data_IF_389512830109
#
_entry.id   IF_389512830109
#
_cell.length_a   1.000
_cell.length_b   1.000
_cell.length_c   1.000
_cell.angle_alpha   90.00
_cell.angle_beta   90.00
_cell.angle_gamma   90.00
#
_symmetry.space_group_name_H-M   'P 1'
#
loop_
_entity.id
_entity.type
_entity.pdbx_description
1 polymer ?
#
# COMPACT_ATOMS: atom_id res chain seq x y z
N UNK A 1 9.95 19.51 -11.49
CA UNK A 1 10.67 19.69 -10.26
C UNK A 1 12.20 19.11 -10.25
N UNK A 2 11.87 17.87 -10.02
CA UNK A 2 13.17 16.91 -10.68
C UNK A 2 13.83 16.87 -11.94
N UNK A 3 13.55 16.92 -13.01
CA UNK A 3 13.99 17.52 -14.46
C UNK A 3 14.87 18.55 -14.28
N UNK A 4 13.96 20.23 -13.68
CA UNK A 4 14.90 21.25 -13.89
C UNK A 4 15.96 21.52 -12.89
N UNK A 5 16.41 20.87 -11.83
CA UNK A 5 17.11 21.17 -10.93
C UNK A 5 18.32 20.18 -11.23
N UNK A 6 17.51 18.57 -10.94
CA UNK A 6 18.85 17.75 -10.99
C UNK A 6 19.15 16.72 -12.55
N UNK A 7 18.48 17.05 -13.49
CA UNK A 7 18.69 16.61 -14.86
C UNK A 7 17.93 15.29 -14.79
N UNK A 8 18.10 15.08 -16.39
CA UNK A 8 16.98 13.57 -16.71
C UNK A 8 17.61 12.79 -16.36
N UNK A 9 18.84 11.70 -15.50
CA UNK A 9 19.19 11.07 -15.47
C UNK A 9 18.97 10.31 -13.58
N UNK A 10 18.60 11.69 -12.82
CA UNK A 10 17.80 11.44 -11.88
C UNK A 10 16.85 11.30 -11.95
N UNK A 11 15.93 11.55 -12.85
CA UNK A 11 14.38 11.44 -13.20
C UNK A 11 14.23 10.23 -14.04
N UNK A 12 15.20 9.28 -14.41
CA UNK A 12 15.42 8.33 -14.76
C UNK A 12 15.09 7.41 -13.73
N UNK A 13 16.13 7.63 -12.70
CA UNK A 13 16.75 6.55 -11.44
C UNK A 13 15.47 6.90 -10.84
N UNK A 14 14.82 7.98 -10.73
CA UNK A 14 13.69 8.09 -9.66
C UNK A 14 12.43 7.74 -10.20
N UNK A 15 12.06 7.75 -11.39
CA UNK A 15 11.12 7.15 -12.21
C UNK A 15 10.54 5.53 -12.20
N UNK A 16 12.10 4.93 -12.65
CA UNK A 16 11.96 3.60 -12.63
C UNK A 16 12.30 3.07 -10.83
N UNK A 17 12.51 3.20 -9.90
CA UNK A 17 12.24 2.93 -8.53
C UNK A 17 10.84 3.02 -8.16
N UNK A 18 10.01 4.54 -8.77
CA UNK A 18 8.23 4.83 -8.60
C UNK A 18 7.76 3.76 -9.01
N UNK A 19 8.17 3.57 -10.67
CA UNK A 19 6.81 2.41 -11.38
C UNK A 19 7.20 1.47 -10.64
N UNK A 20 8.32 0.91 -10.11
CA UNK A 20 8.29 -0.44 -9.98
C UNK A 20 7.16 -0.72 -8.81
N UNK A 21 7.43 0.19 -7.84
CA UNK A 21 7.08 -0.18 -6.58
C UNK A 21 5.44 0.46 -7.06
N UNK A 22 5.42 1.09 -7.82
CA UNK A 22 3.62 1.36 -7.70
C UNK A 22 3.24 0.32 -8.75
N UNK A 23 3.55 -0.09 -9.45
CA UNK A 23 2.95 -1.60 -10.27
C UNK A 23 2.56 -2.44 -9.67
N UNK A 24 3.54 -2.88 -8.86
CA UNK A 24 3.99 -4.19 -8.05
C UNK A 24 3.19 -4.32 -6.90
N UNK A 25 2.83 -3.05 -5.82
CA UNK A 25 1.74 -2.82 -4.58
C UNK A 25 0.17 -3.05 -5.37
N UNK A 26 0.35 -1.72 -7.23
CA UNK A 26 -1.08 -1.76 -7.34
C UNK A 26 -1.80 -3.19 -7.93
N UNK A 27 -0.83 -4.23 -8.52
CA UNK A 27 -1.31 -5.35 -8.83
C UNK A 27 -2.12 -6.14 -7.84
N UNK A 28 -1.76 -6.56 -6.52
CA UNK A 28 -1.81 -6.89 -5.76
C UNK A 28 -3.04 -6.36 -4.69
N UNK A 29 -2.99 -4.79 -4.97
CA UNK A 29 -4.42 -4.14 -4.47
C UNK A 29 -5.60 -3.37 -5.10
N UNK A 30 -5.47 -3.85 -6.51
CA UNK A 30 -6.23 -3.56 -7.28
C UNK A 30 -7.68 -4.19 -7.69
N UNK A 31 -7.10 -5.61 -7.98
CA UNK A 31 -8.20 -6.40 -7.97
C UNK A 31 -9.78 -6.83 -7.06
N UNK A 32 -8.68 -6.71 -5.25
CA UNK A 32 -9.44 -6.62 -4.36
C UNK A 32 -10.17 -5.51 -4.37
N UNK A 33 -9.79 -3.67 -4.61
CA UNK A 33 -10.14 -2.29 -4.31
C UNK A 33 -11.57 -2.50 -5.48
N UNK A 34 -11.46 -3.06 -6.37
CA UNK A 34 -12.62 -2.95 -7.89
C UNK A 34 -13.91 -3.92 -7.06
N UNK A 35 -13.28 -5.19 -6.64
CA UNK A 35 -14.35 -5.93 -6.36
C UNK A 35 -15.02 -4.97 -4.95
N UNK A 36 -14.35 -4.98 -4.52
CA UNK A 36 -14.64 -4.57 -2.83
C UNK A 36 -16.11 -2.92 -2.92
N UNK A 37 -15.32 -1.95 -3.66
CA UNK A 37 -15.49 -0.72 -4.13
C UNK A 37 -17.81 -1.24 -4.85
N UNK A 38 -17.66 -1.84 -5.69
CA UNK A 38 -18.94 -2.71 -6.28
C UNK A 38 -19.93 -2.87 -4.53
N UNK A 39 -19.43 -3.85 -4.03
CA UNK A 39 -20.13 -4.17 -2.94
C UNK A 39 -20.32 -3.21 -1.78
N UNK A 40 -19.49 -2.01 -1.37
CA UNK A 40 -19.32 -1.07 -0.44
C UNK A 40 -20.67 -0.22 -0.98
N UNK A 41 -20.52 0.21 -2.32
CA UNK A 41 -21.68 0.96 -2.62
C UNK A 41 -23.44 0.30 -2.81
N UNK A 42 -23.26 -0.50 -2.16
CA UNK A 42 -24.16 -1.41 -2.60
C UNK A 42 -25.06 -1.76 -1.34
N UNK A 43 -23.84 -2.02 -0.02
CA UNK A 43 -24.08 -2.28 1.29
C UNK A 43 -24.72 -0.95 2.00
N UNK A 44 -24.01 0.54 1.01
CA UNK A 44 -24.78 1.44 1.59
C UNK A 44 -25.87 1.95 1.49
N UNK A 45 -26.04 1.61 0.08
CA UNK A 45 -27.57 1.78 -0.63
C UNK A 45 -29.15 1.33 -0.03
N UNK A 46 -28.43 -0.24 0.10
CA UNK A 46 -29.26 -1.10 0.38
C UNK A 46 -29.60 -1.33 2.33
N UNK A 47 -28.14 -1.13 3.12
CA UNK A 47 -28.57 -1.52 4.48
C UNK A 47 -28.11 -0.37 4.96
N UNK A 48 -27.32 1.07 4.45
CA UNK A 48 -27.31 2.30 4.76
C UNK A 48 -26.01 1.97 6.29
N UNK A 49 -25.52 3.02 6.76
CA UNK A 49 -24.19 3.64 7.29
C UNK A 49 -23.70 2.61 8.30
N UNK A 50 -24.01 1.80 8.92
CA UNK A 50 -23.60 1.02 10.11
C UNK A 50 -22.89 -0.37 9.36
N UNK A 51 -23.92 -0.84 8.32
CA UNK A 51 -23.65 -2.23 8.01
C UNK A 51 -22.31 -1.88 6.43
N UNK A 52 -22.15 -1.08 5.96
CA UNK A 52 -21.06 -0.24 5.35
C UNK A 52 -19.89 0.04 6.15
N UNK A 53 -19.81 0.79 7.63
CA UNK A 53 -18.94 0.71 8.21
C UNK A 53 -18.67 -0.37 9.21
N UNK A 54 -18.98 -1.62 8.87
CA UNK A 54 -17.98 -2.83 9.45
C UNK A 54 -17.46 -3.06 8.36
N UNK A 55 -18.36 -3.05 7.16
CA UNK A 55 -17.79 -3.82 5.67
C UNK A 55 -16.94 -3.22 5.58
N UNK A 56 -16.22 -1.55 5.37
CA UNK A 56 -15.33 -0.72 5.78
C UNK A 56 -14.31 -1.15 6.21
N UNK A 57 -14.57 -1.72 8.00
CA UNK A 57 -13.66 -1.89 8.79
C UNK A 57 -13.37 -3.26 8.00
N UNK A 58 -13.31 -4.17 7.93
CA UNK A 58 -12.78 -5.43 7.27
C UNK A 58 -12.32 -5.59 6.15
N UNK A 59 -12.68 -4.43 4.91
CA UNK A 59 -12.09 -4.03 3.71
C UNK A 59 -10.55 -3.31 4.13
N UNK A 60 -10.52 -1.98 4.90
CA UNK A 60 -9.25 -1.43 5.32
C UNK A 60 -8.38 -2.84 5.85
N UNK A 61 -8.57 -3.82 6.69
CA UNK A 61 -8.14 -4.70 7.38
C UNK A 61 -7.25 -5.22 6.83
N UNK A 62 -7.97 -6.23 5.15
CA UNK A 62 -7.68 -6.69 4.36
C UNK A 62 -6.33 -6.00 3.68
N UNK A 63 -6.84 -4.90 3.12
CA UNK A 63 -6.16 -3.90 2.42
C UNK A 63 -4.67 -3.70 3.30
N UNK A 64 -4.58 -3.56 4.69
CA UNK A 64 -3.63 -3.41 5.02
C UNK A 64 -2.70 -4.56 5.26
N UNK A 65 -3.15 -5.97 5.49
CA UNK A 65 -2.43 -6.88 5.32
C UNK A 65 -1.62 -7.29 3.95
N UNK A 66 -2.61 -7.09 2.96
CA UNK A 66 -2.37 -7.37 1.24
C UNK A 66 -1.10 -5.91 1.34
N UNK A 67 -1.07 -5.17 1.41
CA UNK A 67 -0.31 -3.81 1.28
C UNK A 67 1.25 -3.91 2.08
N UNK A 68 0.53 -4.69 3.40
CA UNK A 68 1.96 -4.57 3.82
C UNK A 68 3.07 -5.44 3.90
N UNK A 69 2.09 -6.86 3.44
CA UNK A 69 2.88 -7.78 2.84
C UNK A 69 3.74 -7.79 1.64
N UNK A 70 3.17 -7.21 0.66
CA UNK A 70 3.99 -6.80 -0.05
C UNK A 70 5.06 -6.04 -0.27
N UNK A 71 4.79 -4.67 0.65
CA UNK A 71 5.56 -4.00 0.83
C UNK A 71 6.71 -4.24 1.61
N UNK A 72 6.62 -5.17 2.71
CA UNK A 72 7.98 -6.03 3.61
C UNK A 72 8.61 -6.66 2.68
N UNK A 73 7.72 -7.35 1.85
CA UNK A 73 8.49 -8.33 0.67
C UNK A 73 9.27 -7.98 -0.10
N UNK A 74 8.86 -6.47 -0.56
CA UNK A 74 9.39 -5.42 -1.72
C UNK A 74 10.88 -5.50 -1.09
N UNK A 75 10.60 -4.61 0.09
CA UNK A 75 11.55 -3.88 1.10
C UNK A 75 12.72 -5.26 0.80
N UNK A 76 12.29 -6.25 2.25
CA UNK A 76 13.60 -7.14 1.67
C UNK A 76 14.12 -7.69 0.54
N UNK A 77 13.37 -7.77 -0.71
CA UNK A 77 14.04 -7.95 -2.10
C UNK A 77 14.79 -7.06 -2.73
N UNK A 78 14.68 -5.67 -2.21
CA UNK A 78 15.05 -4.37 -3.06
C UNK A 78 16.42 -4.72 -3.65
N UNK A 79 17.21 -5.34 -3.23
CA UNK A 79 18.36 -5.63 -4.25
C UNK A 79 18.22 -6.46 -5.01
N UNK A 80 18.20 -7.93 -4.92
CA UNK A 80 17.63 -9.00 -5.94
C UNK A 80 16.40 -8.35 -7.37
N UNK A 81 15.42 -7.77 -6.19
CA UNK A 81 14.33 -6.89 -7.13
C UNK A 81 15.09 -5.73 -8.55
N UNK A 82 15.87 -4.99 -7.95
CA UNK A 82 16.70 -4.11 -8.90
C UNK A 82 16.99 -4.56 -9.99
N UNK A 83 18.07 -5.57 -9.36
CA UNK A 83 19.10 -6.12 -10.06
C UNK A 83 19.05 -7.03 -11.34
N UNK A 84 17.54 -7.77 -11.01
CA UNK A 84 16.89 -8.42 -12.10
C UNK A 84 16.06 -7.51 -13.12
N UNK A 85 15.16 -6.92 -12.36
CA UNK A 85 13.98 -6.11 -12.91
C UNK A 85 14.50 -4.90 -13.89
N UNK A 86 15.39 -3.96 -13.57
CA UNK A 86 16.24 -2.75 -13.82
C UNK A 86 17.53 -3.10 -14.38
N UNK A 87 17.74 -2.51 -15.31
CA UNK A 87 19.03 -2.28 -15.95
C UNK A 87 20.07 -1.55 -14.36
N UNK A 88 21.19 -2.22 -15.33
CA UNK A 88 22.55 -2.15 -13.62
C UNK A 88 22.78 -0.67 -13.60
N UNK A 89 22.58 0.33 -14.85
CA UNK A 89 22.88 1.40 -14.65
C UNK A 89 21.78 2.25 -14.02
N UNK A 90 20.92 1.91 -13.42
CA UNK A 90 19.86 2.48 -12.77
C UNK A 90 19.84 1.94 -11.14
N UNK A 91 21.11 1.14 -10.55
CA UNK A 91 20.85 0.16 -9.65
C UNK A 91 21.15 1.21 -8.61
N UNK A 92 21.06 3.04 -8.37
CA UNK A 92 20.83 3.55 -7.42
C UNK A 92 19.38 3.55 -6.98
N UNK A 93 18.64 3.20 -7.91
CA UNK A 93 17.40 3.25 -7.19
C UNK A 93 16.70 2.17 -6.48
N UNK A 94 17.68 1.49 -5.83
CA UNK A 94 17.51 0.70 -4.24
C UNK A 94 17.18 1.30 -3.58
N UNK A 95 18.01 2.72 -3.14
CA UNK A 95 18.02 3.20 -2.48
C UNK A 95 16.45 4.23 -2.01
N UNK A 96 16.05 4.94 -3.56
CA UNK A 96 14.98 5.21 -3.19
C UNK A 96 14.04 3.98 -2.87
N UNK A 97 14.25 2.90 -2.78
CA UNK A 97 12.92 2.38 -2.53
C UNK A 97 12.69 2.12 -0.87
N UNK A 98 13.28 2.43 0.08
CA UNK A 98 13.36 2.71 1.52
C UNK A 98 12.13 3.89 1.62
N UNK A 99 12.37 4.96 0.73
CA UNK A 99 11.14 5.88 0.99
C UNK A 99 10.09 5.69 0.04
N UNK A 100 10.11 5.06 -0.68
CA UNK A 100 8.88 4.81 -2.00
C UNK A 100 7.89 3.96 -1.45
N UNK A 101 8.78 2.84 -1.30
CA UNK A 101 7.59 1.61 -0.24
C UNK A 101 6.52 1.83 0.85
N UNK A 102 6.78 2.87 1.57
CA UNK A 102 6.12 3.29 2.14
C UNK A 102 5.28 4.55 1.99
N UNK A 103 5.70 5.15 1.03
CA UNK A 103 5.09 6.14 0.72
C UNK A 103 3.74 5.60 -0.31
N UNK A 104 4.11 4.91 -1.16
CA UNK A 104 3.26 4.21 -2.07
C UNK A 104 1.87 3.36 -1.46
N UNK A 105 2.68 2.45 -0.29
CA UNK A 105 1.64 1.65 0.62
C UNK A 105 0.61 2.33 1.30
N UNK A 106 1.08 3.76 1.67
CA UNK A 106 0.29 5.30 1.73
C UNK A 106 -0.96 5.57 1.01
N UNK A 107 -0.33 5.37 -0.11
CA UNK A 107 -1.00 6.17 -1.46
C UNK A 107 -2.37 4.88 -1.42
N UNK A 108 -1.62 3.59 -1.79
CA UNK A 108 -2.99 2.87 -2.13
C UNK A 108 -3.90 2.64 -0.98
N UNK A 109 -3.85 3.27 0.27
CA UNK A 109 -4.95 3.15 0.96
C UNK A 109 -5.60 3.99 1.03
N UNK A 110 -5.14 5.39 0.39
CA UNK A 110 -5.86 6.83 0.58
C UNK A 110 -7.27 6.91 -0.22
N UNK A 111 -7.78 5.85 -1.05
CA UNK A 111 -8.40 6.09 -1.87
C UNK A 111 -10.00 5.29 -0.89
N UNK A 112 -9.23 4.52 -0.36
CA UNK A 112 -10.14 3.42 0.45
C UNK A 112 -10.21 4.43 1.80
N UNK A 113 -9.80 5.40 2.60
CA UNK A 113 -9.81 6.50 3.15
C UNK A 113 -11.11 7.53 2.78
N UNK A 114 -10.67 8.25 1.30
CA UNK A 114 -11.58 8.89 0.49
C UNK A 114 -13.37 8.67 1.05
N UNK A 115 -13.16 7.24 0.39
CA UNK A 115 -14.99 6.99 0.75
C UNK A 115 -15.68 7.56 1.53
N UNK A 116 -14.84 7.86 3.19
CA UNK A 116 -15.87 8.76 3.65
C UNK A 116 -16.36 10.34 3.01
N UNK A 117 -15.64 10.79 2.46
CA UNK A 117 -16.20 12.00 1.41
C UNK A 117 -17.01 12.00 0.52
N UNK A 118 -17.57 10.58 -0.44
CA UNK A 118 -17.94 10.08 -1.65
C UNK A 118 -19.22 9.80 -1.00
N UNK A 119 -19.68 9.08 0.08
CA UNK A 119 -20.69 8.44 0.47
C UNK A 119 -21.84 9.54 1.10
N UNK A 120 -20.92 10.86 1.24
CA UNK A 120 -21.91 12.13 1.70
C UNK A 120 -21.46 13.09 0.46
N UNK A 121 -21.07 12.91 -0.33
CA UNK A 121 -21.03 13.45 -1.73
C UNK A 121 -20.48 14.87 -1.02
N UNK A 122 -19.65 14.68 -0.61
CA UNK A 122 -18.59 16.24 -0.24
C UNK A 122 -17.12 16.03 -0.64
N UNK A 123 -17.51 16.16 -2.09
CA UNK A 123 -15.97 15.69 -3.20
C UNK A 123 -15.73 17.23 -3.01
N UNK A 124 -16.15 18.17 -3.33
CA UNK A 124 -15.47 19.57 -2.40
C UNK A 124 -14.32 19.87 -1.38
N UNK A 125 -14.98 18.80 0.10
CA UNK A 125 -14.31 18.47 0.99
C UNK A 125 -12.69 17.99 0.40
N UNK A 126 -12.90 16.52 -0.54
CA UNK A 126 -11.96 15.69 -0.99
C UNK A 126 -10.83 16.58 -1.59
N UNK A 127 -11.39 17.55 -2.82
CA UNK A 127 -10.43 18.23 -3.87
C UNK A 127 -9.52 19.30 -2.86
N UNK A 128 -10.46 19.50 -1.84
CA UNK A 128 -9.22 20.83 -1.00
C UNK A 128 -8.32 19.86 -0.44
N UNK A 129 -8.63 18.72 0.36
CA UNK A 129 -7.44 18.00 0.74
C UNK A 129 -6.08 17.28 -0.30
N UNK A 130 -6.66 16.93 -1.83
CA UNK A 130 -5.88 16.66 -2.40
C UNK A 130 -5.05 17.55 -2.96
N UNK A 131 -5.53 18.99 -3.24
CA UNK A 131 -5.12 20.01 -3.77
C UNK A 131 -4.02 20.60 -2.51
N UNK A 132 -3.83 20.55 -1.24
CA UNK A 132 -3.50 20.84 0.04
C UNK A 132 -2.19 19.88 -0.16
N UNK A 133 -2.11 18.29 -0.51
CA UNK A 133 -1.48 17.74 -0.56
C UNK A 133 -0.59 17.90 -1.74
N UNK A 134 -0.92 18.07 -2.72
CA UNK A 134 -0.50 18.39 -3.90
C UNK A 134 0.65 19.94 -3.99
N UNK A 135 -0.01 20.86 -3.37
CA UNK A 135 1.10 22.14 -3.13
C UNK A 135 1.81 21.82 -1.79
N UNK A 136 1.87 20.86 -0.89
CA UNK A 136 2.79 20.64 -0.12
C UNK A 136 3.99 19.91 -1.03
N UNK A 137 3.64 18.71 -1.66
CA UNK A 137 4.52 18.13 -2.52
C UNK A 137 5.54 18.99 -3.29
N UNK A 138 4.51 20.19 -4.15
CA UNK A 138 5.59 21.21 -4.61
C UNK A 138 6.22 21.78 -3.69
N UNK A 139 6.15 22.00 -2.83
CA UNK A 139 6.67 22.85 -2.04
C UNK A 139 8.06 22.10 -1.50
N UNK A 140 7.90 20.88 -1.00
CA UNK A 140 8.62 19.88 -0.22
C UNK A 140 9.84 19.57 -1.50
N UNK A 141 9.00 19.36 -2.71
CA UNK A 141 10.33 19.07 -3.95
C UNK A 141 11.29 20.51 -4.31
N UNK A 142 10.78 21.40 -4.00
CA UNK A 142 11.57 22.69 -4.52
C UNK A 142 12.47 23.13 -3.38
N UNK A 143 11.84 22.31 -1.96
CA UNK A 143 13.08 22.76 -0.52
C UNK A 143 14.09 21.64 -1.12
N UNK A 144 13.62 20.28 -1.38
CA UNK A 144 14.56 18.81 -0.80
C UNK A 144 15.08 19.05 -2.13
N UNK A 145 14.70 18.93 -3.39
CA UNK A 145 15.75 18.32 -4.23
C UNK A 145 17.01 19.41 -4.96
N UNK A 146 17.10 20.56 -4.43
CA UNK A 146 18.36 21.26 -4.53
C UNK A 146 19.79 20.05 -3.82
N UNK A 147 19.35 19.57 -2.65
CA UNK A 147 20.69 19.33 -1.56
C UNK A 147 20.65 17.67 -2.28
N UNK A 148 19.63 16.98 -2.31
CA UNK A 148 19.03 15.45 -2.61
C UNK A 148 18.73 15.15 -3.76
N UNK A 149 18.67 15.43 -4.84
CA UNK A 149 18.16 15.58 -6.07
C UNK A 149 17.02 14.09 -5.50
N UNK A 150 17.23 13.36 -6.66
CA UNK A 150 16.25 12.26 -6.85
C UNK A 150 15.58 11.70 -5.34
N UNK A 151 16.79 11.69 -4.11
CA UNK A 151 16.53 11.44 -2.47
C UNK A 151 15.65 12.02 -2.04
N UNK A 152 15.59 13.70 -2.81
CA UNK A 152 14.47 14.51 -2.25
C UNK A 152 13.65 14.34 -2.86
N UNK A 153 13.13 13.98 -3.91
CA UNK A 153 12.03 13.86 -4.10
C UNK A 153 10.83 12.82 -3.63
N UNK A 154 11.91 11.59 -3.14
CA UNK A 154 11.54 10.17 -2.91
C UNK A 154 11.16 10.93 -1.59
N UNK A 155 11.87 11.57 -0.37
CA UNK A 155 11.43 11.87 0.90
C UNK A 155 10.08 13.04 0.60
N UNK A 156 9.89 13.97 -0.30
CA UNK A 156 9.18 14.64 -0.24
C UNK A 156 7.60 14.27 -0.84
N UNK A 157 7.88 13.04 -1.76
CA UNK A 157 6.50 11.89 -1.95
C UNK A 157 6.26 11.39 -1.03
N UNK A 158 6.93 10.45 0.08
CA UNK A 158 6.79 9.93 0.85
C UNK A 158 5.53 10.98 2.34
N UNK A 159 6.50 12.12 2.38
CA UNK A 159 6.22 13.12 3.18
C UNK A 159 4.40 13.82 2.96
N UNK A 160 4.87 13.92 1.29
CA UNK A 160 3.32 14.32 0.76
C UNK A 160 1.94 13.45 0.83
N UNK A 161 2.77 11.89 0.61
CA UNK A 161 1.82 10.97 0.63
C UNK A 161 0.97 10.43 2.71
N UNK A 162 2.04 10.98 3.29
CA UNK A 162 1.59 10.53 4.71
C UNK A 162 0.36 12.20 5.24
N UNK A 163 0.71 12.87 4.83
CA UNK A 163 0.02 14.47 4.85
C UNK A 163 -1.71 14.00 4.01
N UNK A 164 -1.29 13.26 2.57
CA UNK A 164 -2.14 12.97 1.83
C UNK A 164 -3.64 12.34 2.78
N UNK A 165 -2.97 10.99 3.38
CA UNK A 165 -3.59 10.04 3.80
C UNK A 165 -3.96 10.09 5.17
N UNK A 166 -3.04 10.95 5.47
CA UNK A 166 -3.51 11.26 6.77
C UNK A 166 -4.94 12.34 6.82
N UNK A 167 -4.33 13.68 6.20
CA UNK A 167 -5.99 14.17 6.02
C UNK A 167 -6.90 13.69 5.47
N UNK A 168 -7.19 12.24 4.61
CA UNK A 168 -8.24 11.98 4.17
C UNK A 168 -8.74 11.08 5.08
N UNK A 169 -8.40 10.78 6.28
CA UNK A 169 -8.77 9.63 7.33
C UNK A 169 -9.30 10.87 8.49
N UNK A 170 -8.12 11.77 8.96
CA UNK A 170 -8.66 12.71 9.81
C UNK A 170 -9.81 13.51 9.55
N UNK A 171 -9.85 13.78 8.56
CA UNK A 171 -10.90 14.84 7.50
C UNK A 171 -12.39 13.95 7.48
N UNK A 172 -11.91 12.96 7.06
CA UNK A 172 -12.76 12.01 6.88
C UNK A 172 -14.01 11.19 7.99
N UNK A 173 -13.14 11.59 9.42
CA UNK A 173 -13.72 11.12 10.72
C UNK A 173 -15.02 12.08 10.69
N UNK A 174 -15.02 13.44 10.71
CA UNK A 174 -16.51 13.93 10.77
C UNK A 174 -17.67 13.86 9.62
N UNK A 175 -17.39 12.93 8.76
CA UNK A 175 -18.39 12.17 7.90
C UNK A 175 -18.80 11.11 8.44
N UNK A 176 -17.37 10.33 8.51
CA UNK A 176 -17.68 9.03 8.14
C UNK A 176 -16.53 8.16 9.17
N UNK A 177 -16.73 8.01 10.68
CA UNK A 177 -15.62 7.20 11.35
C UNK A 177 -15.70 5.68 11.06
N UNK A 178 -14.46 5.58 10.04
CA UNK A 178 -13.84 4.22 9.94
C UNK A 178 -13.30 3.86 11.10
N UNK A 179 -13.38 2.68 11.40
CA UNK A 179 -12.73 2.17 12.74
C UNK A 179 -11.61 1.55 12.37
N UNK A 180 -10.25 1.95 12.42
CA UNK A 180 -9.32 1.15 12.25
C UNK A 180 -8.95 -0.01 12.90
N UNK A 181 -8.72 -0.49 12.26
CA UNK A 181 -8.15 -2.14 12.81
C UNK A 181 -6.81 -1.73 13.09
N UNK A 182 -6.78 -1.75 14.41
CA UNK A 182 -5.67 -1.34 15.34
C UNK A 182 -4.90 -2.82 15.58
N UNK A 183 -6.14 -3.32 15.79
CA UNK A 183 -5.46 -5.02 16.40
C UNK A 183 -4.70 -5.66 15.25
N UNK A 184 -5.13 -5.46 13.90
CA UNK A 184 -4.64 -6.14 12.59
C UNK A 184 -3.23 -4.94 12.61
N UNK A 185 -3.47 -3.63 12.40
CA UNK A 185 -1.98 -2.73 12.28
C UNK A 185 -0.66 -3.43 13.60
N UNK A 186 -1.58 -3.48 14.22
CA UNK A 186 -0.22 -4.09 15.27
C UNK A 186 -0.13 -5.43 15.02
N UNK A 187 -1.12 -6.50 15.11
CA UNK A 187 -0.43 -7.90 14.75
C UNK A 187 0.39 -7.88 12.96
N UNK A 188 0.30 -6.51 12.60
CA UNK A 188 1.25 -7.06 11.50
C UNK A 188 2.58 -6.51 11.87
N UNK A 189 3.34 -6.44 12.73
CA UNK A 189 4.44 -6.21 13.22
C UNK A 189 5.05 -7.83 13.61
N UNK A 190 4.48 -8.48 13.97
CA UNK A 190 5.32 -9.77 14.52
C UNK A 190 5.19 -10.78 12.96
N UNK A 191 4.60 -10.94 11.76
CA UNK A 191 4.83 -11.35 10.43
C UNK A 191 5.95 -10.56 9.99
N UNK A 192 6.08 -9.35 9.89
CA UNK A 192 7.23 -8.50 9.74
C UNK A 192 8.48 -8.67 10.02
N UNK A 193 8.13 -9.04 11.56
CA UNK A 193 9.32 -9.32 12.27
C UNK A 193 10.27 -10.71 11.78
N UNK A 194 8.87 -11.61 11.86
CA UNK A 194 9.10 -13.19 11.13
C UNK A 194 10.23 -13.21 10.04
N UNK A 195 9.26 -12.31 8.70
CA UNK A 195 9.60 -12.77 7.67
C UNK A 195 11.10 -11.60 7.54
N UNK A 196 11.86 -10.81 8.53
CA UNK A 196 13.15 -9.98 8.74
C UNK A 196 13.97 -11.10 8.97
N UNK A 197 13.26 -11.90 10.12
CA UNK A 197 14.51 -13.00 10.62
C UNK A 197 14.20 -13.99 10.46
N UNK A 198 13.84 -14.40 9.13
CA UNK A 198 13.68 -15.61 7.71
C UNK A 198 14.69 -14.78 7.20
N UNK A 199 14.21 -13.95 6.69
CA UNK A 199 15.84 -13.03 5.57
C UNK A 199 16.93 -13.39 6.13
N UNK A 200 17.18 -12.82 7.40
CA UNK A 200 18.62 -12.79 7.97
C UNK A 200 18.89 -14.27 7.92
N UNK A 201 18.30 -14.87 8.70
CA UNK A 201 18.72 -16.62 8.67
C UNK A 201 18.86 -17.44 7.51
N UNK A 202 18.76 -16.60 6.40
CA UNK A 202 18.93 -17.65 5.08
C UNK A 202 20.04 -16.75 4.45
N UNK A 203 20.32 -15.67 5.38
CA UNK A 203 21.91 -15.01 4.84
C UNK A 203 22.01 -14.85 3.31
N UNK A 204 22.65 -14.67 2.73
CA UNK A 204 23.05 -13.98 1.04
C UNK A 204 23.35 -15.94 0.23
N UNK A 205 23.07 -17.03 0.93
CA UNK A 205 22.98 -18.32 0.64
C UNK A 205 22.47 -18.79 -0.93
N UNK A 206 21.18 -17.47 -1.33
CA UNK A 206 20.94 -17.69 -2.71
C UNK A 206 21.38 -16.25 -3.39
N UNK A 207 22.74 -16.77 -4.59
CA UNK A 207 22.93 -16.05 -5.69
C UNK A 207 21.23 -16.27 -6.55
N UNK A 208 20.67 -15.16 -5.98
CA UNK A 208 19.47 -14.66 -6.73
C UNK A 208 19.38 -14.29 -8.30
N UNK A 209 20.39 -14.60 -9.00
CA UNK A 209 21.07 -13.59 -9.92
C UNK A 209 19.59 -14.44 -11.21
N UNK A 210 18.54 -15.56 -11.06
CA UNK A 210 17.89 -15.96 -11.90
C UNK A 210 16.21 -15.07 -11.40
N UNK A 211 15.97 -14.64 -12.47
CA UNK A 211 14.31 -14.28 -11.91
C UNK A 211 13.11 -15.16 -11.74
N UNK A 212 13.56 -16.32 -11.87
CA UNK A 212 12.29 -17.54 -11.08
C UNK A 212 12.89 -17.93 -10.02
N UNK A 213 13.82 -17.73 -9.34
CA UNK A 213 14.31 -17.90 -7.91
C UNK A 213 13.70 -16.82 -7.20
N UNK A 214 13.75 -15.43 -7.72
CA UNK A 214 13.55 -13.89 -7.02
C UNK A 214 11.64 -14.46 -7.12
N UNK A 215 11.53 -14.74 -8.29
CA UNK A 215 9.70 -14.85 -8.12
C UNK A 215 9.05 -15.51 -7.14
N UNK A 216 9.51 -16.79 -7.10
CA UNK A 216 9.64 -18.07 -5.91
C UNK A 216 9.37 -17.70 -4.63
N UNK A 217 11.07 -17.00 -4.58
CA UNK A 217 11.53 -16.33 -3.10
C UNK A 217 9.73 -15.38 -3.14
N UNK A 218 9.63 -14.26 -3.86
CA UNK A 218 8.63 -13.14 -3.40
C UNK A 218 7.03 -13.89 -3.66
N UNK A 219 6.65 -14.90 -3.73
CA UNK A 219 5.56 -15.63 -3.78
C UNK A 219 5.72 -16.68 -2.36
N UNK A 220 6.40 -16.80 -2.09
CA UNK A 220 7.30 -18.04 -0.74
C UNK A 220 6.73 -16.72 0.24
N UNK A 221 7.40 -15.56 0.28
CA UNK A 221 7.30 -14.49 1.54
C UNK A 221 6.19 -13.62 1.71
N UNK A 222 4.83 -13.68 0.29
CA UNK A 222 3.74 -13.32 0.35
C UNK A 222 3.07 -14.27 1.02
N UNK A 223 2.97 -15.72 0.50
CA UNK A 223 2.19 -16.94 1.14
C UNK A 223 2.53 -17.07 2.53
N UNK A 224 4.17 -17.09 3.21
CA UNK A 224 4.21 -17.26 4.33
C UNK A 224 3.60 -15.79 5.29
N UNK A 225 3.91 -14.81 5.17
CA UNK A 225 3.80 -13.67 5.71
C UNK A 225 2.11 -13.91 5.81
N UNK A 226 1.09 -13.79 4.50
CA UNK A 226 -0.24 -13.96 4.68
C UNK A 226 -1.12 -15.21 5.58
N UNK A 227 0.24 -16.37 5.90
CA UNK A 227 -0.32 -17.56 6.75
C UNK A 227 0.38 -16.80 8.00
N UNK A 228 1.27 -16.22 8.12
CA UNK A 228 1.70 -15.71 9.75
C UNK A 228 0.77 -14.69 10.01
N UNK A 229 0.06 -13.48 8.99
CA UNK A 229 -0.34 -12.33 9.36
C UNK A 229 -2.04 -13.16 9.46
N UNK A 230 -2.34 -14.44 8.85
CA UNK A 230 -3.70 -15.50 8.92
C UNK A 230 -3.50 -15.70 10.12
N UNK A 231 -2.56 -16.65 11.16
CA UNK A 231 -2.30 -16.78 12.23
C UNK A 231 -2.23 -15.91 13.40
N UNK A 232 -2.17 -14.96 13.14
CA UNK A 232 -1.96 -14.13 14.10
C UNK A 232 -3.54 -13.63 14.13
N UNK A 233 -4.44 -13.51 13.07
CA UNK A 233 -5.72 -13.23 12.77
C UNK A 233 -6.52 -14.61 13.38
N UNK A 234 -6.18 -15.60 13.33
CA UNK A 234 -6.73 -16.83 13.92
C UNK A 234 -6.72 -17.04 15.13
N UNK A 235 -5.53 -17.08 15.52
CA UNK A 235 -4.94 -16.63 17.15
C UNK A 235 -5.63 -15.65 17.98
N UNK A 236 -6.95 -14.42 16.85
CA UNK A 236 -7.19 -14.14 17.44
C UNK A 236 -8.93 -14.12 17.02
N UNK A 237 -9.48 -15.41 17.03
CA UNK A 237 -10.31 -16.19 16.63
C UNK A 237 -11.48 -15.58 15.82
N UNK A 238 -12.07 -14.27 16.31
CA UNK A 238 -13.33 -13.93 15.57
C UNK A 238 -13.12 -12.84 14.43
N UNK A 239 -11.50 -12.74 13.89
CA UNK A 239 -11.63 -11.77 13.06
C UNK A 239 -11.66 -12.38 11.26
N UNK A 240 -10.93 -13.84 11.83
CA UNK A 240 -10.49 -14.10 10.39
C UNK A 240 -11.81 -14.92 9.74
N UNK A 241 -12.67 -15.32 10.59
CA UNK A 241 -14.16 -16.11 10.44
C UNK A 241 -14.55 -14.97 9.48
N UNK A 242 -14.93 -13.68 10.28
CA UNK A 242 -15.68 -12.65 9.21
C UNK A 242 -14.52 -12.37 7.95
N UNK A 243 -13.34 -12.34 7.73
CA UNK A 243 -12.76 -12.12 6.75
C UNK A 243 -13.20 -13.07 5.44
N UNK A 244 -12.86 -14.04 5.82
CA UNK A 244 -12.83 -15.24 4.73
C UNK A 244 -14.24 -14.96 4.65
N UNK A 245 -15.54 -14.86 5.44
CA UNK A 245 -16.92 -15.22 4.95
C UNK A 245 -17.25 -14.31 4.42
N UNK A 246 -16.47 -12.58 4.59
CA UNK A 246 -16.40 -11.74 3.47
C UNK A 246 -15.88 -11.58 2.37
N UNK A 247 -15.27 -12.62 1.95
CA UNK A 247 -14.42 -13.08 0.55
C UNK A 247 -15.63 -13.75 0.47
N UNK A 248 -15.81 -14.53 0.58
CA UNK A 248 -16.70 -15.70 0.42
C UNK A 248 -17.98 -14.67 -0.26
N UNK A 249 -18.90 -14.42 0.69
CA UNK A 249 -19.95 -13.42 0.74
C UNK A 249 -19.70 -12.21 -0.59
N UNK A 250 -18.50 -11.74 -0.64
CA UNK A 250 -18.61 -11.04 -2.08
C UNK A 250 -18.33 -11.51 -3.29
N UNK A 251 -18.04 -12.86 -3.14
CA UNK A 251 -17.98 -13.88 -4.40
C UNK A 251 -19.39 -14.36 -4.56
N UNK A 252 -20.18 -14.76 -3.58
CA UNK A 252 -21.03 -15.18 -3.40
C UNK A 252 -22.29 -14.65 -4.05
N UNK A 253 -22.60 -13.07 -3.71
CA UNK A 253 -23.25 -11.84 -4.21
C UNK A 253 -22.90 -11.75 -5.70
N UNK A 254 -21.92 -11.76 -6.08
CA UNK A 254 -21.12 -11.82 -7.23
C UNK A 254 -21.97 -12.84 -8.58
N UNK A 255 -21.66 -14.44 -8.22
CA UNK A 255 -22.77 -15.68 -8.67
C UNK A 255 -23.94 -15.62 -8.06
N UNK A 256 -24.34 -14.79 -7.46
CA UNK A 256 -26.28 -14.74 -7.17
C UNK A 256 -26.84 -14.53 -8.97
N UNK A 257 -25.82 -13.51 -9.55
CA UNK A 257 -26.50 -12.26 -10.34
C UNK A 257 -25.92 -12.63 -11.94
N UNK A 258 -24.85 -13.93 -12.60
CA UNK A 258 -24.57 -14.17 -13.59
C UNK A 258 -25.39 -15.24 -14.02
#
# INVERSE_FOLDING_TARGET
VLSLIAGNAAVGIFAAAYQLTLNLLQIAVQPITLAAESVSYRVYELEGLEPTRRFMQNFIGLLLIVVSSVGVTLYLLRYPVIGVLIHPDYGAAVHLLVYLIPAITLIQLSPTLARSFQYVKRTLDLSRYTLSAGVANLALNFALVPFMAEVGSAIASMVCYLIYGSSMYLGGLRYVAWPLPWKTAVSLVVPAGLLALFHLLLGSTFDLQSVGIVALAAVIYVVVYLLLAGLTLIAGRAFLGEQLDFVVTIFKLRAVRA
#
